data_IF_450963406292
#
_entry.id   IF_450963406292
#
_cell.length_a   1.000
_cell.length_b   1.000
_cell.length_c   1.000
_cell.angle_alpha   90.00
_cell.angle_beta   90.00
_cell.angle_gamma   90.00
#
_symmetry.space_group_name_H-M   'P 1'
#
loop_
_entity.id
_entity.type
_entity.pdbx_description
1 polymer ?
#
# COMPACT_ATOMS: atom_id res chain seq x y z
N UNK A 1 -24.12 -3.90 19.87
CA UNK A 1 -23.42 -4.45 18.95
C UNK A 1 -22.09 -4.01 18.66
N UNK A 2 -22.37 -2.89 17.76
CA UNK A 2 -21.40 -2.35 16.60
C UNK A 2 -20.41 -1.41 17.56
N UNK A 3 -20.48 -1.70 19.05
CA UNK A 3 -19.24 -1.18 20.06
C UNK A 3 -18.07 -1.88 20.64
N UNK A 4 -18.54 -3.42 20.19
CA UNK A 4 -17.27 -4.55 20.80
C UNK A 4 -16.71 -4.50 19.35
N UNK A 5 -17.39 -4.10 17.94
CA UNK A 5 -16.40 -4.75 16.58
C UNK A 5 -15.93 -3.94 16.62
N UNK A 6 -15.69 -2.67 16.69
CA UNK A 6 -14.71 -1.45 16.31
C UNK A 6 -13.35 -1.08 16.91
N UNK A 7 -13.45 -2.26 18.11
CA UNK A 7 -12.52 -2.00 18.81
C UNK A 7 -11.45 -3.49 18.86
N UNK A 8 -12.26 -4.45 18.33
CA UNK A 8 -11.77 -5.57 18.08
C UNK A 8 -10.51 -6.09 16.38
N UNK A 9 -10.71 -5.11 16.28
CA UNK A 9 -9.92 -5.00 14.13
C UNK A 9 -8.56 -5.08 14.65
N UNK A 10 -8.08 -4.47 15.48
CA UNK A 10 -6.37 -4.84 15.93
C UNK A 10 -6.39 -5.24 17.26
N UNK A 11 -6.36 -6.27 17.43
CA UNK A 11 -5.91 -6.78 19.08
C UNK A 11 -4.48 -7.61 18.45
N UNK A 12 -3.71 -7.14 20.04
CA UNK A 12 -2.81 -7.84 20.42
C UNK A 12 -3.45 -9.29 20.72
N UNK A 13 -2.47 -10.41 20.15
CA UNK A 13 -3.10 -11.59 19.91
C UNK A 13 -2.35 -12.76 20.71
N UNK A 14 -1.35 -12.15 21.54
CA UNK A 14 -0.58 -12.70 22.05
C UNK A 14 0.44 -12.28 23.61
N UNK A 15 0.11 -12.57 24.67
CA UNK A 15 1.00 -11.80 25.67
C UNK A 15 2.39 -11.63 25.92
N UNK A 16 3.03 -10.60 25.54
CA UNK A 16 4.28 -9.85 25.61
C UNK A 16 5.41 -11.18 26.63
N UNK A 17 5.15 -11.65 27.34
CA UNK A 17 5.79 -12.89 28.07
C UNK A 17 6.28 -13.88 27.02
N UNK A 18 5.04 -14.64 26.11
CA UNK A 18 4.92 -16.25 24.98
C UNK A 18 5.77 -15.16 23.97
N UNK A 19 5.91 -14.22 23.55
CA UNK A 19 6.66 -13.36 22.48
C UNK A 19 8.03 -13.05 23.03
N UNK A 20 8.38 -12.60 23.89
CA UNK A 20 9.54 -12.78 23.97
C UNK A 20 10.36 -13.99 24.56
N UNK A 21 9.74 -15.45 25.03
CA UNK A 21 10.19 -16.77 24.92
C UNK A 21 10.09 -17.36 23.69
N UNK A 22 9.58 -16.98 22.62
CA UNK A 22 9.40 -17.06 21.45
C UNK A 22 10.96 -16.86 20.61
N UNK A 23 11.28 -15.42 20.76
CA UNK A 23 11.93 -14.75 20.35
C UNK A 23 14.01 -15.25 21.11
N UNK A 24 13.70 -15.59 21.85
CA UNK A 24 15.32 -16.63 22.82
C UNK A 24 15.84 -17.57 21.74
N UNK A 25 16.89 -16.80 20.96
CA UNK A 25 17.60 -17.44 20.14
C UNK A 25 16.90 -18.31 18.61
N UNK A 26 15.65 -17.60 18.13
CA UNK A 26 14.74 -18.38 17.34
C UNK A 26 14.85 -17.04 16.25
N UNK A 27 15.14 -17.50 14.63
CA UNK A 27 14.93 -16.59 13.75
C UNK A 27 13.53 -17.10 12.95
N UNK A 28 12.43 -16.01 12.27
CA UNK A 28 11.85 -16.16 11.77
C UNK A 28 11.54 -15.87 10.62
N UNK A 29 10.80 -16.61 9.79
CA UNK A 29 10.87 -16.63 8.10
C UNK A 29 9.86 -16.04 7.88
N UNK A 30 10.24 -14.81 6.87
CA UNK A 30 9.18 -13.83 6.02
C UNK A 30 7.99 -14.78 5.46
N UNK A 31 6.73 -14.89 5.66
CA UNK A 31 5.78 -15.42 5.52
C UNK A 31 4.79 -16.00 6.70
N UNK A 32 4.24 -17.02 5.80
CA UNK A 32 3.17 -18.02 6.75
C UNK A 32 3.83 -18.85 7.64
N UNK A 33 3.29 -18.50 9.09
CA UNK A 33 4.26 -19.27 10.48
C UNK A 33 3.53 -20.53 10.57
N UNK A 34 3.49 -21.68 10.21
CA UNK A 34 2.31 -22.88 10.97
C UNK A 34 1.73 -22.96 12.43
N UNK A 35 3.57 -23.05 13.21
CA UNK A 35 3.34 -23.02 14.18
C UNK A 35 2.60 -21.89 15.23
N UNK A 36 2.43 -20.61 14.96
CA UNK A 36 1.96 -19.54 15.16
C UNK A 36 0.49 -19.14 14.81
N UNK A 37 0.17 -20.06 13.36
CA UNK A 37 -0.64 -19.86 12.54
C UNK A 37 -0.98 -18.38 12.08
N UNK A 38 -0.11 -17.53 12.01
CA UNK A 38 0.78 -16.66 11.72
C UNK A 38 1.32 -16.03 10.37
N UNK A 39 0.89 -14.84 9.59
CA UNK A 39 1.84 -14.44 8.54
C UNK A 39 2.97 -13.30 9.08
N UNK A 40 4.10 -13.81 9.26
CA UNK A 40 5.17 -13.01 9.57
C UNK A 40 6.09 -12.06 8.32
N UNK A 41 5.46 -10.91 8.39
CA UNK A 41 5.60 -9.41 7.85
C UNK A 41 7.25 -8.95 8.33
N UNK A 42 7.70 -9.54 9.13
CA UNK A 42 9.50 -8.85 9.45
C UNK A 42 10.26 -10.00 8.67
N UNK A 43 11.10 -9.05 8.14
CA UNK A 43 12.12 -9.26 6.86
C UNK A 43 13.63 -9.60 7.62
N UNK A 44 13.67 -8.89 9.14
CA UNK A 44 14.74 -8.93 9.94
C UNK A 44 15.10 -10.48 10.25
N UNK A 45 13.97 -10.99 10.46
CA UNK A 45 14.16 -12.50 11.32
C UNK A 45 13.55 -12.49 12.42
N UNK A 46 13.13 -11.34 12.86
CA UNK A 46 12.77 -11.18 14.50
C UNK A 46 11.10 -10.79 14.60
N UNK A 47 10.41 -11.21 15.80
CA UNK A 47 9.20 -11.43 15.83
C UNK A 47 8.79 -10.51 17.03
N UNK A 48 8.08 -9.70 17.22
CA UNK A 48 7.22 -8.56 17.42
C UNK A 48 6.27 -8.76 17.96
N UNK A 49 5.41 -7.75 18.16
CA UNK A 49 3.50 -7.84 18.09
C UNK A 49 2.84 -8.62 17.06
N UNK A 50 2.01 -9.75 17.73
CA UNK A 50 1.34 -10.31 16.13
C UNK A 50 -0.67 -9.66 16.44
N UNK A 51 -0.81 -9.17 15.42
CA UNK A 51 -2.17 -8.81 15.44
C UNK A 51 -2.70 -9.07 14.79
N UNK A 52 -4.26 -9.38 15.20
CA UNK A 52 -5.35 -10.06 14.61
C UNK A 52 -6.37 -9.07 13.54
N UNK A 53 -6.10 -9.14 12.44
CA UNK A 53 -6.92 -8.28 11.55
C UNK A 53 -8.53 -9.27 10.42
N UNK A 54 -9.24 -9.24 11.10
CA UNK A 54 -10.48 -9.78 10.58
C UNK A 54 -9.99 -11.41 10.38
N UNK A 55 -9.57 -11.88 11.47
CA UNK A 55 -8.91 -13.40 11.48
C UNK A 55 -7.55 -13.55 10.59
N UNK A 56 -7.12 -12.85 10.15
CA UNK A 56 -5.69 -12.98 9.74
C UNK A 56 -4.67 -12.04 11.01
N UNK A 57 -3.84 -12.91 11.15
CA UNK A 57 -2.60 -12.94 12.20
C UNK A 57 -1.62 -12.31 11.45
N UNK A 58 -1.36 -11.59 12.30
CA UNK A 58 0.11 -10.87 11.04
C UNK A 58 1.31 -10.21 12.11
N UNK A 59 2.27 -10.96 12.24
CA UNK A 59 3.66 -10.75 12.89
C UNK A 59 4.42 -9.82 12.44
N UNK A 60 4.68 -8.34 13.19
CA UNK A 60 5.55 -7.58 13.29
C UNK A 60 6.91 -7.22 13.12
N UNK A 61 8.01 -7.16 12.91
CA UNK A 61 9.60 -7.01 13.63
C UNK A 61 9.10 -6.17 15.09
N UNK A 62 10.07 -7.39 15.71
CA UNK A 62 10.54 -6.85 16.89
C UNK A 62 10.74 -5.29 17.34
N UNK A 63 10.36 -4.46 18.31
CA UNK A 63 10.55 -3.71 18.42
C UNK A 63 12.34 -2.83 19.06
N UNK A 64 13.10 -2.13 18.19
CA UNK A 64 14.46 -1.59 18.47
C UNK A 64 14.44 -1.24 19.73
N UNK A 65 15.80 -1.55 20.22
CA UNK A 65 15.69 -1.11 21.40
C UNK A 65 16.18 0.77 21.90
N UNK A 66 16.42 1.27 20.37
CA UNK A 66 16.72 2.79 19.89
C UNK A 66 15.99 3.03 18.81
N UNK A 67 15.11 4.07 18.89
CA UNK A 67 14.29 4.51 17.94
C UNK A 67 15.28 5.87 17.30
N UNK A 68 15.92 5.95 15.99
CA UNK A 68 16.63 7.12 15.59
C UNK A 68 15.93 8.09 15.33
N UNK A 69 16.54 9.36 16.60
CA UNK A 69 15.70 10.45 16.26
C UNK A 69 14.77 10.35 17.42
N UNK A 70 14.55 10.05 18.31
CA UNK A 70 13.33 10.10 19.05
C UNK A 70 13.26 9.54 20.54
N UNK A 71 12.87 10.73 21.56
CA UNK A 71 12.91 10.24 22.79
C UNK A 71 12.03 9.58 23.45
N UNK A 72 12.17 8.17 23.52
CA UNK A 72 10.55 7.50 24.63
C UNK A 72 10.11 8.45 25.76
N UNK A 73 10.49 8.65 26.00
CA UNK A 73 9.47 9.67 27.31
C UNK A 73 9.08 11.00 27.14
N UNK A 74 8.75 10.90 25.50
CA UNK A 74 8.13 12.18 24.98
C UNK A 74 6.93 11.82 24.44
N UNK A 75 5.83 12.30 25.07
CA UNK A 75 4.49 11.92 24.69
C UNK A 75 3.78 12.47 23.40
N UNK A 76 4.60 13.44 23.47
CA UNK A 76 4.21 14.73 22.27
C UNK A 76 5.04 14.02 20.51
N UNK A 77 4.93 13.35 20.34
CA UNK A 77 5.42 12.83 18.86
C UNK A 77 4.34 11.62 18.24
N UNK A 78 4.69 12.64 16.78
CA UNK A 78 3.66 11.77 15.64
C UNK A 78 4.38 11.37 14.40
N UNK A 79 4.24 11.00 13.53
CA UNK A 79 4.80 10.88 12.36
C UNK A 79 5.38 12.20 11.26
N UNK A 80 6.35 12.47 11.28
CA UNK A 80 6.89 13.67 10.31
C UNK A 80 7.34 13.32 9.21
N UNK A 81 7.02 13.16 8.24
CA UNK A 81 8.06 12.81 6.52
C UNK A 81 9.14 13.52 6.96
N UNK A 82 10.45 12.55 6.51
CA UNK A 82 11.64 12.85 6.53
C UNK A 82 12.45 13.82 5.56
N UNK A 83 13.15 14.74 5.98
CA UNK A 83 13.67 15.57 5.08
C UNK A 83 14.50 15.36 4.53
N UNK A 84 14.84 15.68 2.93
CA UNK A 84 15.99 15.56 2.02
C UNK A 84 16.74 16.17 2.79
N UNK A 85 18.30 15.73 3.12
CA UNK A 85 19.33 17.27 2.76
C UNK A 85 19.34 17.84 1.84
N UNK A 86 19.34 19.43 2.05
CA UNK A 86 19.05 20.71 1.50
C UNK A 86 20.12 20.36 0.30
N UNK A 87 21.33 19.85 0.24
CA UNK A 87 21.93 20.02 -1.31
C UNK A 87 21.41 18.50 -1.95
N UNK A 88 21.00 17.16 -1.23
CA UNK A 88 20.54 16.50 -2.21
C UNK A 88 19.26 16.68 -3.04
N UNK A 89 18.33 17.51 -2.47
CA UNK A 89 17.55 18.56 -3.17
C UNK A 89 17.65 18.80 -4.32
N UNK A 90 18.57 19.63 -4.69
CA UNK A 90 19.29 19.87 -5.94
C UNK A 90 19.83 18.97 -6.88
N UNK A 91 20.12 17.79 -6.80
CA UNK A 91 20.51 16.16 -7.10
C UNK A 91 19.33 16.27 -7.95
N UNK A 92 19.40 15.98 -9.06
CA UNK A 92 17.45 15.31 -9.40
C UNK A 92 18.20 14.31 -10.60
N UNK A 93 19.18 13.91 -11.49
CA UNK A 93 19.56 12.73 -11.81
C UNK A 93 21.01 12.12 -11.42
N UNK A 94 20.97 10.87 -11.58
CA UNK A 94 22.45 9.75 -11.34
C UNK A 94 23.76 10.72 -11.85
N UNK A 95 23.33 11.06 -12.97
CA UNK A 95 24.44 11.61 -13.06
C UNK A 95 25.02 13.34 -12.35
N UNK A 96 24.03 13.81 -12.04
CA UNK A 96 24.20 15.46 -11.09
C UNK A 96 24.78 14.62 -9.70
N UNK A 97 24.68 13.52 -9.62
CA UNK A 97 25.53 12.95 -8.11
C UNK A 97 26.82 12.40 -8.49
N UNK A 98 26.54 11.46 -9.35
CA UNK A 98 28.23 10.93 -9.93
C UNK A 98 29.58 12.17 -10.47
N UNK A 99 28.77 13.29 -10.75
CA UNK A 99 29.49 14.66 -10.90
C UNK A 99 29.87 15.20 -9.33
N UNK A 100 29.21 14.87 -8.45
CA UNK A 100 29.34 15.25 -6.96
C UNK A 100 30.60 15.23 -6.68
N UNK A 101 31.39 16.15 -5.26
CA UNK A 101 32.93 15.86 -4.98
C UNK A 101 33.07 14.89 -4.07
N UNK A 102 33.59 13.70 -4.46
CA UNK A 102 33.74 12.62 -3.47
C UNK A 102 33.79 13.22 -1.61
N UNK A 103 34.66 13.99 -1.65
CA UNK A 103 34.48 14.76 0.19
C UNK A 103 33.16 14.53 0.92
N UNK A 104 31.94 14.86 -0.24
CA UNK A 104 30.21 15.20 0.31
C UNK A 104 29.55 14.47 -0.12
N UNK A 105 29.78 13.05 -0.50
CA UNK A 105 28.88 11.64 -0.41
C UNK A 105 29.03 11.06 0.45
N UNK A 106 29.96 10.65 1.29
CA UNK A 106 29.89 9.78 2.68
C UNK A 106 28.49 9.67 3.21
N UNK A 107 28.13 11.40 3.32
CA UNK A 107 26.47 11.77 3.96
C UNK A 107 25.54 11.19 3.57
N UNK A 108 26.04 11.57 1.94
CA UNK A 108 24.50 10.59 1.32
C UNK A 108 24.17 9.71 1.30
N UNK A 109 25.39 8.90 0.63
CA UNK A 109 25.38 7.20 0.73
C UNK A 109 24.73 6.62 1.84
N UNK A 110 25.30 7.04 3.27
CA UNK A 110 24.09 6.73 4.12
C UNK A 110 23.06 7.27 4.47
N UNK A 111 22.25 8.34 4.08
CA UNK A 111 21.14 8.68 3.69
C UNK A 111 20.40 7.92 2.61
N UNK A 112 21.15 7.45 1.10
CA UNK A 112 20.20 6.81 1.08
C UNK A 112 20.21 5.80 1.20
N UNK A 113 21.56 4.71 1.49
CA UNK A 113 21.14 3.15 2.32
C UNK A 113 19.56 3.28 3.27
N UNK A 114 20.09 4.13 3.94
CA UNK A 114 18.71 4.31 4.97
C UNK A 114 17.79 3.89 4.40
N UNK A 115 17.19 5.13 3.26
CA UNK A 115 16.05 5.41 2.35
C UNK A 115 15.99 3.63 1.54
N UNK A 116 16.74 3.16 1.32
CA UNK A 116 16.39 1.75 0.56
C UNK A 116 16.10 0.81 2.40
N UNK A 117 16.82 0.55 2.90
CA UNK A 117 16.57 -0.11 4.07
C UNK A 117 15.43 0.39 4.98
N UNK A 118 14.73 1.97 4.83
CA UNK A 118 13.22 2.18 5.18
C UNK A 118 12.02 1.30 4.10
N UNK A 119 12.39 1.40 3.26
CA UNK A 119 11.77 0.93 1.90
C UNK A 119 11.27 -0.33 1.91
N UNK A 120 12.97 -1.58 2.41
CA UNK A 120 12.40 -2.81 2.15
C UNK A 120 11.90 -3.25 3.61
N UNK A 121 12.48 -2.77 4.80
CA UNK A 121 12.24 -3.49 5.84
C UNK A 121 11.39 -2.78 6.85
N UNK A 122 10.85 -1.53 6.34
CA UNK A 122 9.86 -0.79 7.25
C UNK A 122 10.63 0.25 7.78
N UNK A 123 9.81 1.12 8.99
CA UNK A 123 10.66 2.31 9.84
C UNK A 123 9.92 2.23 10.85
N UNK A 124 10.21 2.39 11.84
CA UNK A 124 9.89 2.99 13.63
C UNK A 124 9.73 4.12 13.37
N UNK A 125 9.09 4.95 14.12
CA UNK A 125 8.53 5.81 14.99
C UNK A 125 8.02 5.91 16.12
N UNK A 126 8.21 6.97 16.90
CA UNK A 126 7.28 7.23 18.36
C UNK A 126 5.76 7.35 17.77
N UNK A 127 4.90 7.44 18.12
CA UNK A 127 3.76 8.19 18.26
C UNK A 127 2.84 8.19 19.69
N UNK A 128 2.57 8.82 20.23
CA UNK A 128 2.33 9.38 21.43
C UNK A 128 2.30 8.60 22.69
N UNK A 129 3.95 8.61 22.11
CA UNK A 129 4.77 8.03 23.54
C UNK A 129 4.79 6.36 23.21
N UNK A 130 4.27 5.62 22.36
CA UNK A 130 4.11 3.90 21.49
C UNK A 130 5.30 4.14 20.45
N UNK A 131 5.54 3.13 20.21
CA UNK A 131 6.59 2.49 19.47
C UNK A 131 5.84 2.01 18.31
N UNK A 132 5.73 3.14 17.14
CA UNK A 132 4.54 2.62 15.54
C UNK A 132 5.73 1.91 14.66
N UNK A 133 4.96 1.07 13.95
CA UNK A 133 6.02 0.73 12.84
C UNK A 133 5.16 0.93 11.62
N UNK A 134 5.90 1.10 10.43
CA UNK A 134 5.42 1.17 9.18
C UNK A 134 5.86 0.28 8.22
N UNK A 135 5.42 -0.69 8.04
CA UNK A 135 5.75 -1.58 6.81
C UNK A 135 6.22 -0.47 5.57
N UNK A 136 7.22 -1.01 4.72
CA UNK A 136 8.10 -0.82 3.58
C UNK A 136 6.97 0.18 2.60
N UNK A 137 6.05 -0.58 1.96
CA UNK A 137 5.26 0.14 1.14
C UNK A 137 4.37 1.53 1.77
N UNK A 138 4.16 1.15 3.75
CA UNK A 138 3.11 2.50 4.33
C UNK A 138 4.35 3.57 4.15
N UNK A 139 5.91 3.30 4.69
CA UNK A 139 6.77 4.41 4.42
C UNK A 139 6.72 5.09 3.26
N UNK A 140 7.28 4.60 2.24
CA UNK A 140 6.93 4.82 0.82
C UNK A 140 5.64 5.83 0.76
N UNK A 141 4.63 5.34 0.91
CA UNK A 141 3.33 6.01 0.85
C UNK A 141 3.08 7.52 1.23
N UNK A 142 3.84 7.35 2.70
CA UNK A 142 3.98 8.74 3.44
C UNK A 142 5.23 9.45 3.09
N UNK A 143 6.15 8.83 2.87
CA UNK A 143 7.43 9.69 3.02
C UNK A 143 7.72 10.16 1.22
N UNK A 144 7.59 9.31 0.15
CA UNK A 144 7.61 9.52 -1.22
C UNK A 144 6.47 9.71 -2.29
N UNK A 145 5.33 9.19 -1.71
CA UNK A 145 3.95 9.51 -2.76
C UNK A 145 3.56 10.81 -2.76
N UNK A 146 3.43 11.26 -3.82
CA UNK A 146 2.97 12.77 -4.08
C UNK A 146 1.23 12.34 -4.24
N UNK A 147 0.37 12.81 -3.72
CA UNK A 147 -0.83 13.22 -3.75
C UNK A 147 -1.41 14.48 -3.91
N UNK A 148 -3.07 14.65 -4.86
CA UNK A 148 -2.98 15.85 -5.31
C UNK A 148 -2.54 17.49 -3.91
N UNK A 149 -3.20 16.99 -2.55
CA UNK A 149 -2.44 18.41 -2.07
C UNK A 149 -1.08 17.83 -1.01
N UNK A 150 -0.37 17.31 -2.06
CA UNK A 150 0.89 17.49 -1.29
C UNK A 150 0.94 15.63 -1.23
N UNK A 151 1.89 15.71 -0.08
CA UNK A 151 1.73 14.00 1.25
C UNK A 151 0.82 13.41 1.89
N UNK A 152 0.49 12.37 1.94
CA UNK A 152 -0.19 11.58 2.71
C UNK A 152 0.10 11.95 3.99
N UNK A 153 -0.68 12.16 5.01
CA UNK A 153 -0.63 11.48 6.78
C UNK A 153 -0.53 10.59 7.19
N UNK A 154 -0.01 10.52 8.33
CA UNK A 154 -0.32 9.42 9.06
C UNK A 154 -1.71 8.58 9.46
N UNK A 155 -2.29 7.48 9.34
CA UNK A 155 -3.55 7.55 9.99
C UNK A 155 -3.15 6.08 10.06
N UNK A 156 -3.70 5.88 11.56
CA UNK A 156 -4.25 4.43 11.99
C UNK A 156 -4.90 3.35 11.21
N UNK A 157 -6.26 3.37 10.03
CA UNK A 157 -6.83 2.82 8.94
C UNK A 157 -5.68 2.50 8.50
N UNK A 158 -4.78 3.74 7.42
CA UNK A 158 -3.94 2.92 6.67
C UNK A 158 -2.70 2.21 7.04
N UNK A 159 -2.43 1.95 8.48
CA UNK A 159 -1.42 1.23 9.11
C UNK A 159 -2.05 -0.30 9.17
N UNK A 160 -3.30 -0.08 9.12
CA UNK A 160 -3.80 -1.73 9.22
C UNK A 160 -3.76 -2.27 7.89
N UNK A 161 -4.55 -1.24 6.57
CA UNK A 161 -4.54 -1.49 5.50
C UNK A 161 -2.92 -1.73 4.97
N UNK A 162 -1.60 -1.32 5.41
CA UNK A 162 -0.58 -1.81 5.08
C UNK A 162 -0.01 -3.30 5.67
N UNK A 163 -0.25 -3.38 6.86
CA UNK A 163 0.02 -4.67 7.51
C UNK A 163 -1.23 -5.68 6.66
N UNK A 164 -1.88 -5.65 6.76
CA UNK A 164 -2.59 -6.27 5.69
C UNK A 164 -2.30 -6.74 4.12
N UNK A 165 -2.10 -5.50 3.60
CA UNK A 165 -1.30 -5.55 2.45
C UNK A 165 0.10 -6.78 2.54
N UNK A 166 0.74 -6.97 3.46
CA UNK A 166 2.34 -6.89 3.38
C UNK A 166 2.07 -8.50 4.11
N UNK A 167 1.18 -8.39 4.94
CA UNK A 167 0.43 -10.05 4.96
C UNK A 167 0.25 -11.12 3.55
N UNK A 168 -0.60 -10.36 3.29
CA UNK A 168 -0.66 -10.92 1.77
C UNK A 168 0.20 -11.18 0.69
N UNK A 169 1.12 -9.92 0.93
CA UNK A 169 2.08 -10.49 -0.16
C UNK A 169 3.26 -11.44 0.69
N UNK A 170 3.47 -11.91 1.68
CA UNK A 170 3.75 -12.54 2.36
C UNK A 170 3.52 -14.11 2.23
N UNK A 171 2.25 -14.07 2.64
CA UNK A 171 1.83 -15.74 2.40
C UNK A 171 1.61 -15.87 0.76
N UNK A 172 2.06 -17.21 1.08
CA UNK A 172 2.45 -17.55 -0.15
C UNK A 172 0.80 -18.43 -1.00
N UNK A 173 -0.02 -18.48 -0.08
CA UNK A 173 -1.59 -18.95 -0.16
C UNK A 173 -2.29 -17.98 -0.77
N UNK A 174 -1.99 -16.91 -0.58
CA UNK A 174 -2.88 -15.64 -1.00
C UNK A 174 -2.78 -15.04 -2.00
N UNK A 175 -3.80 -14.71 -3.15
CA UNK A 175 -3.58 -14.03 -4.65
C UNK A 175 -3.63 -12.55 -4.12
N UNK A 176 -3.68 -12.01 -2.89
CA UNK A 176 -3.70 -10.48 -2.88
C UNK A 176 -4.86 -10.37 -1.72
N UNK A 177 -5.43 -9.17 -2.14
CA UNK A 177 -6.62 -8.99 -0.72
C UNK A 177 -7.73 -8.07 -1.74
N UNK A 178 -8.67 -8.32 -1.21
CA UNK A 178 -10.49 -7.91 -1.53
C UNK A 178 -10.85 -6.82 -0.29
N UNK A 179 -10.63 -5.83 -0.94
CA UNK A 179 -10.56 -4.51 -0.25
C UNK A 179 -12.23 -3.63 -0.05
N UNK A 180 -13.11 -4.09 0.57
CA UNK A 180 -14.56 -3.29 0.91
C UNK A 180 -14.01 -1.58 1.75
N UNK A 181 -14.31 -0.58 0.80
CA UNK A 181 -13.52 0.46 1.48
C UNK A 181 -14.83 1.51 1.87
N UNK A 182 -14.38 2.43 2.35
CA UNK A 182 -15.53 3.73 2.45
C UNK A 182 -15.08 4.68 1.31
N UNK A 183 -15.65 5.80 1.02
CA UNK A 183 -15.56 6.75 0.08
C UNK A 183 -14.50 7.63 0.49
N UNK A 184 -13.01 8.15 -0.11
CA UNK A 184 -11.88 9.09 0.07
C UNK A 184 -11.13 8.24 1.47
N UNK A 185 -11.16 7.08 1.15
CA UNK A 185 -10.08 6.25 2.14
C UNK A 185 -8.44 6.43 1.35
N UNK A 186 -8.51 7.07 0.05
CA UNK A 186 -6.82 7.25 -0.55
C UNK A 186 -7.00 6.27 -1.15
N UNK A 187 -7.34 4.89 -1.09
CA UNK A 187 -7.17 3.47 -1.81
C UNK A 187 -6.16 3.81 -3.16
N UNK A 188 -7.00 4.47 -3.88
CA UNK A 188 -6.48 4.95 -5.38
C UNK A 188 -4.88 5.36 -4.99
N UNK A 189 -4.24 6.09 -4.17
CA UNK A 189 -3.25 6.36 -4.52
C UNK A 189 -2.26 5.68 -3.39
N UNK A 190 -2.69 4.78 -2.21
CA UNK A 190 -2.40 3.86 -1.86
C UNK A 190 -2.04 2.10 -2.68
N UNK A 191 -2.85 2.32 -3.77
CA UNK A 191 -2.62 1.34 -4.71
C UNK A 191 -1.65 1.53 -5.94
N UNK A 192 -1.63 2.80 -6.26
CA UNK A 192 -0.76 3.52 -7.41
C UNK A 192 0.68 3.55 -6.77
N UNK A 193 0.73 3.92 -5.88
CA UNK A 193 2.16 4.35 -4.64
C UNK A 193 2.95 2.34 -4.96
N UNK A 194 1.94 1.62 -4.38
CA UNK A 194 2.65 0.87 -4.35
C UNK A 194 2.62 -0.35 -6.03
N UNK A 195 2.02 -0.22 -6.80
CA UNK A 195 2.07 -0.27 -8.20
C UNK A 195 3.38 0.17 -8.03
N UNK A 196 4.03 1.59 -8.46
CA UNK A 196 5.20 2.28 -8.80
C UNK A 196 6.55 1.87 -7.36
N UNK A 197 6.01 1.44 -6.35
CA UNK A 197 6.51 0.60 -5.48
C UNK A 197 7.59 -0.09 -5.88
N UNK A 198 6.61 -1.40 -6.77
CA UNK A 198 6.84 -2.67 -6.88
C UNK A 198 8.02 -2.67 -8.55
N UNK A 199 7.48 -1.71 -8.97
CA UNK A 199 8.01 -1.59 -10.24
C UNK A 199 9.17 -1.11 -10.28
N UNK A 200 9.32 -0.15 -9.46
CA UNK A 200 11.04 0.41 -9.36
C UNK A 200 11.90 -0.38 -8.58
N UNK A 201 11.54 -1.36 -7.71
CA UNK A 201 12.25 -2.56 -7.02
C UNK A 201 11.99 -4.44 -7.78
N UNK A 202 11.23 -4.45 -8.69
CA UNK A 202 11.51 -5.68 -9.42
C UNK A 202 12.03 -5.82 -11.01
N UNK A 203 12.13 -6.93 -11.22
CA UNK A 203 12.89 -7.02 -12.45
C UNK A 203 11.93 -8.27 -13.59
N UNK A 204 11.70 -7.75 -14.83
CA UNK A 204 11.31 -8.74 -15.60
C UNK A 204 9.60 -8.73 -15.14
N UNK A 205 8.89 -7.86 -15.04
CA UNK A 205 7.85 -7.90 -14.10
C UNK A 205 6.96 -6.88 -14.83
N UNK A 206 5.68 -7.34 -15.10
CA UNK A 206 4.39 -6.40 -15.25
C UNK A 206 3.31 -6.34 -14.18
N UNK A 207 3.16 -5.22 -14.72
CA UNK A 207 2.10 -3.89 -13.35
C UNK A 207 1.08 -3.93 -14.00
N UNK A 208 -0.60 -4.59 -13.63
CA UNK A 208 -1.58 -3.95 -15.07
C UNK A 208 -2.39 -3.07 -13.79
N UNK A 209 -3.44 -2.42 -14.31
CA UNK A 209 -4.73 -1.71 -13.77
C UNK A 209 -5.76 -1.83 -14.73
N UNK A 210 -6.87 -1.88 -13.56
CA UNK A 210 -8.07 -1.96 -14.12
C UNK A 210 -8.98 -1.29 -13.32
N UNK A 211 -10.00 -0.76 -13.71
CA UNK A 211 -10.95 0.36 -12.95
C UNK A 211 -12.27 -0.25 -13.29
N UNK A 212 -12.94 0.43 -13.00
CA UNK A 212 -15.06 0.54 -13.42
C UNK A 212 -14.40 0.40 -14.68
N UNK A 213 -13.97 1.26 -15.32
CA UNK A 213 -14.10 1.77 -17.07
C UNK A 213 -13.00 1.92 -17.13
N UNK A 214 -12.55 1.63 -18.72
CA UNK A 214 -11.01 2.18 -19.07
C UNK A 214 -10.46 3.58 -19.07
N UNK A 215 -11.76 4.30 -18.84
CA UNK A 215 -11.49 6.02 -19.08
C UNK A 215 -10.83 6.27 -17.37
N UNK A 216 -11.46 5.24 -16.25
CA UNK A 216 -11.10 5.48 -15.04
C UNK A 216 -9.54 5.20 -15.17
N UNK A 217 -9.33 3.87 -15.41
CA UNK A 217 -7.88 3.06 -15.36
C UNK A 217 -7.00 4.34 -16.11
N UNK A 218 -7.48 4.96 -17.14
CA UNK A 218 -6.44 5.63 -18.05
C UNK A 218 -6.35 6.50 -16.86
N UNK A 219 -7.38 7.37 -16.12
CA UNK A 219 -6.77 8.67 -15.17
C UNK A 219 -6.49 7.84 -13.77
N UNK A 220 -6.31 6.78 -13.62
CA UNK A 220 -6.02 6.64 -12.41
C UNK A 220 -4.21 6.70 -12.61
N UNK A 221 -3.60 6.01 -13.88
CA UNK A 221 -2.57 5.71 -14.43
C UNK A 221 -2.15 7.31 -14.62
N UNK A 222 -2.52 7.79 -15.56
CA UNK A 222 -2.22 9.09 -15.79
C UNK A 222 -1.65 10.51 -14.65
N UNK A 223 -2.83 9.99 -13.36
CA UNK A 223 -3.03 11.18 -12.53
C UNK A 223 -2.29 10.76 -11.37
N UNK A 224 -2.27 9.55 -10.88
CA UNK A 224 -1.34 8.65 -9.93
C UNK A 224 -0.34 8.49 -9.82
N UNK A 225 -0.29 7.32 -11.08
CA UNK A 225 0.93 6.52 -11.30
C UNK A 225 2.10 7.12 -11.70
N UNK A 226 1.90 7.73 -12.76
CA UNK A 226 2.71 8.74 -13.63
C UNK A 226 3.30 9.67 -12.69
N UNK A 227 2.13 10.99 -12.24
CA UNK A 227 2.90 11.67 -11.12
C UNK A 227 3.71 11.04 -10.35
N UNK A 228 3.23 10.06 -9.24
CA UNK A 228 4.18 9.46 -8.19
C UNK A 228 5.81 8.94 -8.73
N UNK A 229 5.29 8.16 -10.04
CA UNK A 229 7.04 7.94 -10.36
C UNK A 229 8.05 9.16 -10.75
N UNK A 230 7.01 10.01 -11.29
CA UNK A 230 8.08 11.40 -11.43
C UNK A 230 8.65 12.71 -10.44
N UNK A 231 7.73 12.22 -9.28
CA UNK A 231 8.39 12.90 -8.14
C UNK A 231 9.23 12.09 -7.47
N UNK A 232 9.54 10.73 -7.10
CA UNK A 232 10.49 9.88 -7.34
C UNK A 232 11.88 10.77 -7.19
N UNK A 233 12.59 10.17 -6.11
CA UNK A 233 14.07 10.97 -5.72
C UNK A 233 15.29 9.86 -6.81
N UNK A 234 15.93 11.10 -7.64
CA UNK A 234 16.86 10.04 -8.40
C UNK A 234 17.23 8.57 -8.19
N UNK A 235 17.78 8.58 -6.72
CA UNK A 235 17.96 6.76 -6.51
C UNK A 235 17.00 6.36 -6.53
N UNK A 236 15.83 6.34 -6.27
CA UNK A 236 14.60 5.52 -6.57
C UNK A 236 14.41 5.32 -8.11
N UNK A 237 14.65 6.62 -9.03
CA UNK A 237 14.10 6.68 -10.54
C UNK A 237 15.36 5.34 -10.89
N UNK A 238 14.57 4.36 -11.62
CA UNK A 238 15.04 3.08 -12.38
C UNK A 238 15.15 4.35 -13.75
N UNK A 239 16.65 3.47 -14.75
CA UNK A 239 15.85 4.34 -16.82
C UNK A 239 14.89 4.08 -16.80
N UNK A 240 14.08 4.92 -17.37
CA UNK A 240 12.90 5.07 -18.05
C UNK A 240 13.03 5.31 -19.51
N UNK A 241 12.29 4.69 -20.39
CA UNK A 241 12.07 4.47 -21.96
C UNK A 241 11.04 5.22 -21.91
N UNK A 242 10.99 6.10 -23.13
CA UNK A 242 9.96 6.89 -23.76
C UNK A 242 9.81 8.32 -23.09
N UNK A 243 8.41 8.93 -23.09
CA UNK A 243 8.43 9.94 -22.88
C UNK A 243 8.42 10.39 -21.08
N UNK A 244 8.67 10.92 -20.22
CA UNK A 244 8.36 11.53 -19.04
C UNK A 244 6.93 11.20 -18.47
N UNK A 245 6.24 11.71 -19.49
CA UNK A 245 4.27 11.59 -18.75
C UNK A 245 3.71 11.00 -19.77
N UNK A 246 4.15 9.41 -19.80
CA UNK A 246 3.43 8.47 -20.98
C UNK A 246 1.69 8.49 -20.19
N UNK A 247 0.73 8.19 -21.18
CA UNK A 247 -0.66 7.90 -21.34
C UNK A 247 -0.94 6.68 -21.54
N UNK A 248 -0.14 5.64 -22.00
CA UNK A 248 -0.36 4.30 -22.27
C UNK A 248 -0.06 2.62 -21.21
N UNK A 249 1.42 3.53 -21.21
CA UNK A 249 2.32 2.42 -20.29
C UNK A 249 3.63 3.32 -20.03
N UNK A 250 4.22 2.83 -18.85
CA UNK A 250 5.29 3.49 -18.11
C UNK A 250 6.32 2.37 -17.91
N UNK A 251 7.12 2.50 -19.20
CA UNK A 251 8.25 1.63 -19.30
C UNK A 251 9.87 1.86 -18.63
N UNK A 252 10.16 1.13 -17.26
CA UNK A 252 11.32 1.18 -16.73
C UNK A 252 12.61 -0.15 -17.77
N UNK A 253 13.01 0.48 -18.67
CA UNK A 253 14.00 0.16 -19.63
C UNK A 253 14.57 0.36 -20.20
N UNK A 254 16.14 0.00 -20.75
CA UNK A 254 16.95 1.26 -21.74
C UNK A 254 16.48 1.03 -22.98
N UNK A 255 16.35 2.45 -23.30
CA UNK A 255 15.96 2.90 -24.21
C UNK A 255 16.64 2.20 -25.38
N UNK A 256 15.79 1.73 -26.51
CA UNK A 256 16.44 0.91 -27.59
C UNK A 256 16.92 2.72 -28.47
N UNK A 257 18.08 2.80 -28.48
CA UNK A 257 18.41 3.80 -29.24
C UNK A 257 19.28 2.85 -30.34
N UNK A 258 19.09 3.36 -31.46
CA UNK A 258 19.29 2.80 -32.71
C UNK A 258 20.70 3.58 -32.56
N UNK A 259 21.77 2.94 -32.21
CA UNK A 259 22.97 3.85 -32.15
C UNK A 259 23.53 3.83 -33.72
N UNK A 260 23.06 5.24 -34.50
CA UNK A 260 23.75 5.57 -35.82
C UNK A 260 25.12 5.10 -35.79
N UNK A 261 26.02 4.63 -36.82
CA UNK A 261 27.50 4.26 -36.66
C UNK A 261 28.35 5.73 -36.57
N UNK A 262 27.49 7.15 -36.90
CA UNK A 262 28.18 8.14 -36.32
C UNK A 262 28.37 8.82 -35.34
N UNK A 263 27.38 7.80 -34.04
CA UNK A 263 27.26 8.31 -33.11
C UNK A 263 28.07 7.57 -31.75
N UNK A 264 28.33 6.18 -32.70
CA UNK A 264 29.32 5.45 -32.13
C UNK A 264 30.60 6.23 -32.58
N UNK A 265 30.73 6.67 -33.37
CA UNK A 265 31.97 7.59 -33.78
C UNK A 265 32.57 8.89 -32.74
N UNK A 266 31.57 9.62 -32.76
CA UNK A 266 31.86 10.73 -32.24
C UNK A 266 32.26 10.90 -30.72
N UNK A 267 31.37 9.83 -30.23
CA UNK A 267 31.55 9.73 -28.29
C UNK A 267 32.51 8.14 -27.68
N UNK A 268 33.67 8.41 -28.57
CA UNK A 268 34.72 8.22 -28.46
C UNK A 268 34.89 7.09 -27.00
N UNK A 269 35.47 5.57 -26.97
CA UNK A 269 35.28 4.92 -25.76
C UNK A 269 33.80 4.86 -24.94
N UNK A 270 32.64 4.08 -25.50
CA UNK A 270 31.62 3.69 -24.91
C UNK A 270 32.31 2.84 -23.97
N UNK A 271 32.97 3.06 -22.74
CA UNK A 271 32.31 2.31 -21.94
C UNK A 271 30.80 2.18 -21.43
N UNK A 272 30.87 0.95 -21.94
CA UNK A 272 29.22 0.42 -21.39
C UNK A 272 29.44 -0.19 -20.02
N UNK A 273 29.44 0.58 -18.95
CA UNK A 273 28.81 0.36 -17.71
C UNK A 273 27.37 -0.09 -18.35
N UNK A 274 26.93 -1.59 -18.55
CA UNK A 274 25.83 -1.91 -18.27
C UNK A 274 24.97 -1.39 -17.65
N UNK A 275 24.83 -0.54 -17.61
CA UNK A 275 23.04 0.02 -16.90
C UNK A 275 22.21 -1.10 -17.39
N UNK A 276 21.98 -2.02 -16.60
CA UNK A 276 21.01 -3.14 -16.80
C UNK A 276 19.44 -2.18 -16.26
N UNK A 277 18.63 -2.03 -17.45
CA UNK A 277 17.11 -2.05 -17.53
C UNK A 277 16.80 -2.82 -16.40
N UNK A 278 15.51 -2.08 -15.73
CA UNK A 278 14.43 -3.48 -14.89
C UNK A 278 13.76 -3.83 -15.93
N UNK A 279 13.59 -3.82 -16.77
CA UNK A 279 12.30 -4.44 -17.85
C UNK A 279 11.15 -5.03 -16.91
N UNK A 280 11.16 -3.69 -16.55
CA UNK A 280 9.13 -3.55 -15.73
C UNK A 280 8.52 -2.70 -16.28
N UNK A 281 7.13 -2.96 -16.65
CA UNK A 281 6.08 -1.86 -16.83
C UNK A 281 5.12 -2.01 -16.07
N UNK A 282 4.57 -0.62 -15.98
CA UNK A 282 2.93 -0.52 -15.41
C UNK A 282 2.38 0.07 -16.62
N UNK A 283 1.07 -0.88 -16.88
CA UNK A 283 -0.13 -0.41 -17.89
C UNK A 283 -1.46 -0.35 -17.56
N UNK A 284 -2.48 0.21 -18.03
CA UNK A 284 -3.37 -0.29 -17.98
C UNK A 284 -4.35 -0.26 -18.93
N UNK A 285 -5.48 -1.38 -18.92
CA UNK A 285 -6.08 -1.82 -20.06
C UNK A 285 -7.60 -1.08 -19.91
N UNK A 286 -8.69 -1.71 -20.92
CA UNK A 286 -10.30 -1.16 -20.82
C UNK A 286 -10.88 -2.43 -20.16
N UNK A 287 -11.71 -2.14 -19.17
CA UNK A 287 -12.48 -3.04 -18.44
C UNK A 287 -13.21 -3.88 -19.51
N UNK A 288 -13.07 -5.70 -19.04
CA UNK A 288 -13.92 -6.29 -19.71
C UNK A 288 -13.32 -7.72 -19.26
N UNK A 289 -14.34 -9.03 -19.12
CA UNK A 289 -14.32 -9.92 -19.08
C UNK A 289 -13.05 -10.47 -18.69
N UNK A 290 -12.03 -10.18 -20.00
CA UNK A 290 -10.78 -10.90 -20.69
C UNK A 290 -9.63 -10.28 -20.69
N UNK A 291 -9.68 -8.68 -20.14
CA UNK A 291 -8.64 -7.98 -19.91
C UNK A 291 -7.65 -8.45 -18.93
N UNK A 292 -6.10 -8.45 -19.13
CA UNK A 292 -5.58 -9.37 -19.22
C UNK A 292 -5.21 -10.70 -19.39
N UNK A 293 -6.40 -11.48 -20.50
CA UNK A 293 -6.11 -12.39 -20.66
C UNK A 293 -4.88 -12.97 -21.24
N UNK A 294 -4.03 -14.18 -20.67
CA UNK A 294 -2.93 -14.44 -21.42
C UNK A 294 -1.44 -13.93 -20.94
N UNK A 295 -1.61 -12.73 -20.37
CA UNK A 295 -0.42 -12.20 -19.46
C UNK A 295 -0.15 -12.40 -18.21
N UNK A 296 1.33 -12.50 -17.83
CA UNK A 296 2.07 -12.48 -16.51
C UNK A 296 2.21 -11.56 -15.84
N UNK A 297 1.51 -11.25 -14.87
CA UNK A 297 1.44 -9.98 -13.75
C UNK A 297 2.19 -10.36 -12.53
N UNK A 298 2.68 -9.15 -11.94
CA UNK A 298 3.20 -9.33 -10.86
C UNK A 298 2.38 -8.45 -9.87
N UNK A 299 1.93 -7.13 -10.14
CA UNK A 299 0.66 -6.99 -9.63
C UNK A 299 -0.60 -6.47 -10.42
N UNK A 300 -1.31 -6.97 -10.09
CA UNK A 300 -2.95 -6.23 -10.50
C UNK A 300 -3.57 -5.83 -9.43
N UNK A 301 -3.43 -4.11 -9.86
CA UNK A 301 -4.94 -3.18 -8.90
C UNK A 301 -5.63 -3.31 -9.65
N UNK A 302 -6.67 -3.50 -9.10
CA UNK A 302 -7.88 -3.60 -9.30
C UNK A 302 -9.05 -2.34 -8.54
N UNK A 303 -9.35 -1.13 -8.80
CA UNK A 303 -10.02 0.33 -8.43
C UNK A 303 -11.66 -0.02 -8.78
N UNK A 304 -12.52 -0.26 -7.96
CA UNK A 304 -13.98 0.64 -7.90
C UNK A 304 -14.52 -1.17 -8.84
N UNK A 305 -13.56 -2.13 -7.96
CA UNK A 305 -14.31 -3.29 -8.91
C UNK A 305 -15.95 -3.87 -8.27
N UNK A 306 -16.57 -3.37 -7.26
CA UNK A 306 -17.90 -3.49 -7.04
C UNK A 306 -18.99 -2.49 -7.89
N UNK A 307 -18.13 -1.40 -9.02
CA UNK A 307 -19.01 -0.63 -9.78
C UNK A 307 -19.02 -0.97 -11.69
N UNK A 308 -18.56 -2.29 -11.66
CA UNK A 308 -18.34 -2.88 -13.28
C UNK A 308 -19.90 -3.39 -13.53
N UNK A 309 -20.44 -2.53 -14.70
CA UNK A 309 -21.42 -2.74 -14.99
C UNK A 309 -21.86 -3.41 -16.27
N UNK A 310 -22.75 -4.16 -16.40
CA UNK A 310 -23.16 -5.50 -17.07
C UNK A 310 -22.95 -4.75 -18.87
N UNK A 311 -22.54 -5.56 -19.76
CA UNK A 311 -22.65 -7.01 -19.43
C UNK A 311 -20.94 -7.62 -18.62
N UNK A 312 -20.10 -6.95 -18.51
CA UNK A 312 -18.86 -7.18 -18.02
C UNK A 312 -19.01 -7.71 -16.32
N UNK A 313 -18.00 -8.71 -15.63
CA UNK A 313 -18.67 -9.26 -14.56
C UNK A 313 -16.82 -9.49 -13.99
N UNK A 314 -17.26 -8.94 -12.76
CA UNK A 314 -15.63 -9.21 -11.77
C UNK A 314 -15.63 -10.71 -11.44
N UNK A 315 -16.66 -11.26 -11.22
CA UNK A 315 -16.07 -12.38 -11.07
C UNK A 315 -15.68 -13.40 -12.52
N UNK A 316 -16.01 -13.17 -13.72
CA UNK A 316 -15.60 -13.69 -14.90
C UNK A 316 -13.98 -12.79 -15.06
N UNK A 317 -13.78 -11.90 -14.99
CA UNK A 317 -12.67 -10.98 -15.25
C UNK A 317 -11.52 -11.86 -14.06
N UNK A 318 -12.05 -12.00 -12.56
CA UNK A 318 -11.30 -12.56 -11.47
C UNK A 318 -10.58 -14.08 -11.53
N UNK A 319 -12.01 -15.06 -12.20
CA UNK A 319 -11.65 -16.27 -12.94
C UNK A 319 -10.38 -16.07 -13.97
N UNK A 320 -10.57 -15.02 -14.45
CA UNK A 320 -9.57 -15.35 -15.77
C UNK A 320 -7.89 -14.26 -15.39
N UNK A 321 -8.07 -13.28 -14.64
CA UNK A 321 -6.91 -12.24 -14.32
C UNK A 321 -5.88 -13.18 -12.89
N UNK A 322 -6.51 -14.36 -12.16
CA UNK A 322 -6.34 -15.05 -10.95
C UNK A 322 -5.24 -15.81 -11.93
N UNK A 323 -5.42 -16.26 -13.49
CA UNK A 323 -4.17 -17.48 -13.79
C UNK A 323 -3.30 -16.11 -14.55
N UNK A 324 -3.22 -14.84 -14.33
CA UNK A 324 -2.04 -14.18 -15.01
C UNK A 324 -1.15 -13.77 -13.63
N UNK A 325 -1.42 -14.47 -12.69
CA UNK A 325 -0.83 -13.99 -11.00
C UNK A 325 0.33 -15.10 -10.47
N UNK A 326 -0.24 -16.45 -11.39
CA UNK A 326 0.46 -17.69 -10.66
C UNK A 326 1.58 -18.59 -12.59
N UNK A 327 2.06 -19.43 -12.08
CA UNK A 327 2.95 -19.94 -12.96
C UNK A 327 2.99 -21.38 -12.49
N UNK A 328 2.25 -22.06 -13.03
CA UNK A 328 1.54 -23.48 -12.67
C UNK A 328 0.98 -23.70 -11.21
N UNK A 329 1.21 -23.81 -10.71
CA UNK A 329 0.44 -23.98 -8.92
C UNK A 329 1.63 -22.94 -7.98
N UNK A 330 2.37 -22.50 -8.38
CA UNK A 330 3.36 -21.03 -7.53
C UNK A 330 2.15 -19.94 -8.08
N UNK A 331 1.99 -19.23 -7.01
CA UNK A 331 1.52 -17.92 -7.24
C UNK A 331 2.67 -17.09 -7.35
N UNK A 332 2.74 -16.30 -8.24
CA UNK A 332 4.02 -15.16 -8.10
C UNK A 332 3.65 -13.67 -7.80
N UNK A 333 2.86 -13.20 -8.89
CA UNK A 333 1.79 -12.06 -8.66
C UNK A 333 0.76 -11.94 -7.45
N UNK A 334 0.20 -10.61 -7.29
CA UNK A 334 -1.14 -10.68 -6.03
C UNK A 334 -1.55 -9.62 -6.93
N UNK A 335 -3.20 -9.17 -6.24
CA UNK A 335 -4.17 -8.27 -6.77
C UNK A 335 -4.31 -7.58 -5.80
N UNK A 336 -4.19 -6.52 -5.57
CA UNK A 336 -5.07 -4.78 -4.82
C UNK A 336 -6.43 -4.92 -5.40
N UNK A 337 -7.36 -5.36 -4.92
CA UNK A 337 -8.74 -5.03 -5.42
C UNK A 337 -9.35 -4.12 -4.43
N UNK A 338 -9.83 -3.13 -4.33
CA UNK A 338 -10.74 -2.27 -3.80
C UNK A 338 -11.88 -1.22 -4.48
N UNK A 339 -12.85 -1.17 -3.78
CA UNK A 339 -14.24 -1.20 -3.79
C UNK A 339 -15.10 -0.64 -3.07
N UNK A 340 -15.81 0.66 -3.19
CA UNK A 340 -17.16 0.80 -2.34
C UNK A 340 -18.22 -0.20 -2.57
N UNK A 341 -18.81 -0.20 -1.47
CA UNK A 341 -20.24 -0.55 -1.46
C UNK A 341 -21.26 -0.15 -3.36
N UNK A 342 -21.96 -0.99 -4.13
CA UNK A 342 -22.75 -0.29 -5.10
C UNK A 342 -23.86 -1.07 -5.03
N UNK A 343 -25.17 -0.98 -5.70
CA UNK A 343 -25.98 -1.23 -5.72
C UNK A 343 -26.45 -2.81 -6.34
N UNK A 344 -27.42 -3.54 -5.63
CA UNK A 344 -26.50 -4.97 -6.23
C UNK A 344 -27.28 -5.29 -7.40
N UNK A 345 -27.92 -4.65 -7.98
CA UNK A 345 -29.01 -4.91 -9.27
C UNK A 345 -27.59 -3.71 -9.99
N UNK A 346 -26.75 -3.55 -9.73
CA UNK A 346 -25.96 -2.35 -10.37
C UNK A 346 -24.53 -2.86 -10.61
N UNK A 347 -24.07 -4.40 -10.31
CA UNK A 347 -22.88 -5.48 -10.34
C UNK A 347 -22.33 -5.52 -8.92
N UNK A 348 -23.05 -4.73 -8.26
CA UNK A 348 -22.79 -4.82 -6.39
C UNK A 348 -22.87 -6.43 -6.03
N UNK A 349 -23.64 -6.78 -6.07
CA UNK A 349 -23.98 -8.28 -5.83
C UNK A 349 -22.61 -9.34 -6.39
N UNK A 350 -22.03 -9.29 -7.72
CA UNK A 350 -20.77 -9.91 -7.99
C UNK A 350 -19.58 -8.85 -7.06
N UNK A 351 -19.26 -8.38 -6.79
CA UNK A 351 -18.49 -7.83 -5.70
C UNK A 351 -18.39 -8.74 -4.50
N UNK A 352 -19.81 -8.44 -3.61
CA UNK A 352 -20.05 -9.22 -2.62
C UNK A 352 -20.14 -10.55 -2.26
N UNK A 353 -20.33 -11.22 -3.38
CA UNK A 353 -20.32 -12.54 -3.82
C UNK A 353 -18.75 -13.07 -3.70
N UNK A 354 -17.63 -12.28 -4.49
CA UNK A 354 -16.58 -12.28 -4.31
C UNK A 354 -15.66 -11.74 -3.31
N UNK A 355 -16.03 -10.92 -2.51
CA UNK A 355 -15.94 -10.10 -1.18
C UNK A 355 -15.97 -11.53 0.10
N UNK A 356 -17.28 -12.32 0.45
CA UNK A 356 -17.19 -13.19 1.02
C UNK A 356 -16.54 -14.22 0.64
N UNK A 357 -16.53 -15.11 -0.45
CA UNK A 357 -15.53 -15.72 -1.14
C UNK A 357 -13.68 -15.46 -0.34
N UNK A 358 -13.49 -14.38 -0.44
CA UNK A 358 -12.64 -13.71 0.36
C UNK A 358 -12.04 -14.13 1.84
N UNK A 359 -13.11 -14.66 2.53
CA UNK A 359 -12.84 -14.40 4.08
C UNK A 359 -12.00 -15.50 4.48
N UNK A 360 -11.08 -15.16 5.24
CA UNK A 360 -9.83 -15.74 5.83
C UNK A 360 -9.90 -16.76 7.11
N UNK A 361 -11.01 -16.67 7.64
CA UNK A 361 -11.27 -17.88 8.56
C UNK A 361 -12.24 -19.08 7.89
N UNK A 362 -12.99 -18.94 6.66
CA UNK A 362 -13.16 -20.00 5.57
C UNK A 362 -11.65 -20.41 4.70
N UNK A 363 -11.24 -21.23 5.07
CA UNK A 363 -10.29 -21.70 4.37
C UNK A 363 -10.22 -23.58 3.80
N UNK A 364 -9.93 -23.59 2.79
CA UNK A 364 -9.71 -25.10 2.32
C UNK A 364 -8.51 -25.78 2.34
N UNK A 365 -8.20 -27.12 2.70
CA UNK A 365 -7.02 -27.70 3.14
C UNK A 365 -5.74 -27.39 2.39
N UNK A 366 -5.70 -26.57 1.58
CA UNK A 366 -4.82 -25.67 1.13
C UNK A 366 -4.63 -24.63 1.58
N UNK A 367 -5.26 -24.04 2.70
CA UNK A 367 -5.31 -22.62 3.83
C UNK A 367 -5.47 -21.73 2.66
N UNK A 368 -5.67 -21.64 1.29
CA UNK A 368 -6.57 -20.62 0.78
C UNK A 368 -8.17 -20.31 1.08
N UNK A 369 -8.73 -19.11 0.96
CA UNK A 369 -9.79 -19.14 0.64
C UNK A 369 -10.78 -19.14 -0.53
N UNK A 370 -11.88 -19.40 -0.85
CA UNK A 370 -12.82 -19.75 -2.12
C UNK A 370 -12.23 -18.61 -3.28
N UNK A 371 -12.19 -17.85 -3.27
CA UNK A 371 -11.72 -16.82 -4.12
C UNK A 371 -9.67 -16.72 -4.48
N UNK A 372 -9.39 -17.06 -3.54
CA UNK A 372 -8.13 -16.54 -3.18
C UNK A 372 -7.40 -15.27 -2.70
N UNK A 373 -8.26 -14.57 -2.93
CA UNK A 373 -8.00 -13.34 -1.95
C UNK A 373 -8.32 -13.19 -0.29
N UNK A 374 -7.81 -12.34 0.10
CA UNK A 374 -8.29 -12.07 1.45
C UNK A 374 -8.82 -10.96 1.71
N UNK A 375 -10.22 -10.92 2.41
CA UNK A 375 -11.03 -9.73 2.82
C UNK A 375 -10.32 -8.86 3.91
N UNK A 376 -10.37 -7.47 3.47
CA UNK A 376 -10.22 -6.48 4.56
C UNK A 376 -11.57 -5.16 4.69
N UNK A 377 -12.30 -4.98 5.39
CA UNK A 377 -13.06 -4.11 5.79
C UNK A 377 -12.62 -3.15 6.86
N UNK A 378 -12.22 -1.80 6.07
CA UNK A 378 -12.05 -0.95 7.39
C UNK A 378 -13.38 0.33 7.57
N UNK A 379 -14.26 0.11 8.22
CA UNK A 379 -15.50 0.89 8.75
C UNK A 379 -15.05 2.63 8.28
N UNK A 380 -15.68 3.55 8.14
CA UNK A 380 -15.62 4.74 7.85
C UNK A 380 -15.33 5.69 8.98
N UNK A 381 -15.76 5.34 10.16
CA UNK A 381 -15.35 5.80 11.10
C UNK A 381 -13.87 5.36 11.51
N UNK A 382 -13.13 5.17 10.95
CA UNK A 382 -11.41 5.28 10.89
C UNK A 382 -10.80 5.81 10.49
N UNK A 383 -11.34 6.19 9.17
CA UNK A 383 -10.98 7.70 8.19
C UNK A 383 -11.57 8.44 7.96
N UNK A 384 -12.65 8.77 9.07
CA UNK A 384 -14.03 10.02 8.45
C UNK A 384 -12.90 11.17 8.96
N UNK A 385 -12.83 12.32 7.57
CA UNK A 385 -12.31 13.56 7.94
C UNK A 385 -12.34 14.57 9.00
N UNK A 386 -11.60 14.91 9.79
CA UNK A 386 -12.52 16.14 10.63
C UNK A 386 -13.18 15.23 12.26
N UNK A 387 -12.28 14.06 11.99
CA UNK A 387 -12.20 13.26 13.22
C UNK A 387 -11.19 12.18 13.45
N UNK A 388 -9.75 12.44 13.09
CA UNK A 388 -8.57 12.02 13.27
C UNK A 388 -7.51 13.30 14.08
N UNK A 389 -7.64 12.61 15.05
CA UNK A 389 -6.37 13.22 16.03
C UNK A 389 -4.74 13.64 15.41
N UNK A 390 -3.74 14.26 15.59
CA UNK A 390 -2.68 14.59 15.13
C UNK A 390 -1.33 13.73 15.74
N UNK A 391 -2.26 11.99 16.18
CA UNK A 391 -1.59 11.30 15.98
C UNK A 391 -1.75 10.19 15.08
N UNK A 392 -3.05 10.53 14.15
CA UNK A 392 -3.51 9.76 13.17
C UNK A 392 -4.57 8.69 13.46
N UNK A 393 -4.91 8.86 14.65
CA UNK A 393 -6.04 7.91 15.51
C UNK A 393 -7.13 8.62 15.26
N UNK A 394 -8.27 7.81 14.68
CA UNK A 394 -9.77 7.98 14.82
C UNK A 394 -10.12 8.46 16.34
N UNK A 395 -11.00 9.83 16.51
CA UNK A 395 -11.63 10.27 17.30
C UNK A 395 -12.80 9.00 17.44
N UNK A 396 -13.50 8.24 18.30
CA UNK A 396 -14.64 7.27 17.97
C UNK A 396 -15.94 8.35 18.45
N UNK A 397 -15.33 8.27 20.13
CA UNK A 397 -16.49 8.83 21.28
C UNK A 397 -15.86 10.29 21.29
N UNK A 398 -16.90 11.44 22.00
CA UNK A 398 -16.20 12.65 22.49
C UNK A 398 -15.87 12.34 23.26
N UNK A 399 -14.28 13.48 23.13
CA UNK A 399 -13.28 13.20 24.14
C UNK A 399 -14.02 14.00 24.96
N UNK A 400 -13.26 14.18 26.46
CA UNK A 400 -13.51 14.73 27.85
C UNK A 400 -13.12 16.20 27.70
N UNK A 401 -12.28 16.32 26.70
CA UNK A 401 -11.54 17.91 26.46
C UNK A 401 -11.19 17.76 25.01
N UNK A 402 -11.24 18.90 24.32
CA UNK A 402 -10.99 18.67 22.93
C UNK A 402 -9.83 18.70 22.78
N UNK A 403 -9.71 17.42 21.74
CA UNK A 403 -8.50 17.06 20.88
C UNK A 403 -7.57 17.93 20.00
N UNK A 404 -6.43 18.10 19.53
CA UNK A 404 -5.86 18.45 18.17
C UNK A 404 -5.62 17.99 16.83
N UNK A 405 -6.66 17.56 15.63
CA UNK A 405 -6.52 17.01 15.13
C UNK A 405 -5.71 17.09 13.62
N UNK A 406 -5.62 16.18 12.88
CA UNK A 406 -4.00 16.51 11.88
C UNK A 406 -4.21 17.51 11.31
N UNK A 407 -5.35 17.93 10.92
CA UNK A 407 -5.53 19.07 10.04
C UNK A 407 -5.27 20.89 11.21
N UNK A 408 -4.89 20.21 11.87
CA UNK A 408 -4.52 21.45 13.19
C UNK A 408 -5.98 22.10 14.13
N UNK A 409 -7.08 21.81 13.77
CA UNK A 409 -7.98 22.02 14.08
C UNK A 409 -8.64 21.40 15.47
N UNK A 410 -9.89 21.66 16.45
CA UNK A 410 -10.08 21.40 17.32
C UNK A 410 -11.15 20.26 17.17
N UNK A 411 -10.96 19.19 17.61
CA UNK A 411 -12.24 18.19 17.52
C UNK A 411 -13.18 17.71 19.14
N UNK A 412 -14.21 18.07 19.26
CA UNK A 412 -14.89 18.48 20.21
C UNK A 412 -15.74 17.01 20.45
N UNK A 413 -16.42 16.60 19.44
CA UNK A 413 -17.17 14.92 19.28
C UNK A 413 -16.50 14.35 18.35
N UNK A 414 -17.02 12.55 18.93
CA UNK A 414 -16.77 11.75 18.96
C UNK A 414 -17.37 11.63 17.15
N UNK A 415 -16.33 11.11 15.96
CA UNK A 415 -17.50 10.08 15.17
C UNK A 415 -18.29 9.83 15.06
N UNK A 416 -18.50 8.39 16.10
CA UNK A 416 -19.97 8.18 16.34
C UNK A 416 -21.02 8.98 17.08
N UNK A 417 -20.98 9.98 17.78
CA UNK A 417 -21.90 10.95 18.12
C UNK A 417 -22.11 12.01 17.17
N UNK A 418 -21.42 12.42 16.46
CA UNK A 418 -21.62 12.82 14.73
C UNK A 418 -22.43 12.39 13.91
N UNK A 419 -22.05 11.21 13.69
CA UNK A 419 -23.13 10.19 13.12
C UNK A 419 -24.40 9.92 13.67
N UNK A 420 -24.33 9.48 14.58
CA UNK A 420 -25.89 9.58 15.32
C UNK A 420 -26.40 10.59 15.03
N UNK A 421 -26.02 11.58 15.10
CA UNK A 421 -26.77 12.95 15.12
C UNK A 421 -27.12 12.94 13.45
N UNK A 422 -26.38 12.80 12.59
CA UNK A 422 -27.33 13.00 11.18
C UNK A 422 -27.85 12.40 10.92
N UNK A 423 -27.80 10.87 11.33
CA UNK A 423 -28.79 9.87 10.96
C UNK A 423 -30.04 10.31 11.91
N UNK A 424 -30.04 10.78 13.47
CA UNK A 424 -31.44 11.57 13.51
C UNK A 424 -32.04 12.26 12.84
N UNK A 425 -31.20 13.36 11.98
CA UNK A 425 -31.32 14.14 11.08
C UNK A 425 -32.22 14.31 10.00
N UNK A 426 -31.47 12.57 9.67
CA UNK A 426 -31.93 12.08 8.34
C UNK A 426 -33.07 11.03 8.90
N UNK A 427 -33.44 11.01 9.18
CA UNK A 427 -35.01 10.41 9.99
C UNK A 427 -36.47 10.27 9.48
N UNK A 428 -36.19 11.84 9.24
CA UNK A 428 -37.82 12.43 8.39
C UNK A 428 -37.42 12.42 6.82
N UNK A 429 -36.81 12.06 6.14
CA UNK A 429 -36.58 11.58 4.73
C UNK A 429 -35.71 10.62 4.67
N UNK A 430 -36.25 9.02 4.46
CA UNK A 430 -36.16 8.31 4.56
C UNK A 430 -35.11 8.01 3.09
N UNK A 431 -34.95 8.27 1.58
CA UNK A 431 -34.60 8.45 0.78
C UNK A 431 -33.37 9.17 1.35
N UNK A 432 -32.88 10.04 1.93
CA UNK A 432 -31.46 10.72 2.10
C UNK A 432 -31.29 9.63 3.31
N UNK A 433 -32.04 8.92 3.96
CA UNK A 433 -31.02 7.87 4.80
C UNK A 433 -30.77 6.54 4.30
N UNK A 434 -31.22 6.17 3.09
CA UNK A 434 -30.71 5.27 2.31
C UNK A 434 -29.52 5.60 1.02
N UNK A 435 -29.29 6.96 0.92
CA UNK A 435 -28.23 7.41 0.25
C UNK A 435 -27.09 7.69 0.77
N UNK A 436 -27.08 7.81 2.46
CA UNK A 436 -25.99 7.84 3.16
C UNK A 436 -26.08 6.59 4.07
#
# INVERSE_FOLDING_TARGET
>A
MYKQTLYTIFQDHLENKTIKRLNKGKKFKYGYNSELDCVIISKDGTLGDIYEIQGLKVGIPKTPKKIEGQDKKKKDQYFRKRNRPESLKRIKTIYDFKNYPENSKDGYYKYIDNEFNYRNDGYWFMCNGEPCYLTGSHYIYLNWTKIDVGSPDFRQANRIFFYFWEACKADTRSYGMCYLKNRRSGFSFMASSECVNQATTSTDSRFGILSKTGADAKKMFTDKVVPISTNYPFFFKPIQDGMERPKTELSYKIPSRRLTRNTLRSTGSLQEEEENGLDTTIDWKNTGDNSYDGEKLQLLVHDESGKWERPDNILNNWRVTKTCLRLGSKIVGKCMMGSTSNALDKGGDHFKKLYYNSDVTNRNRNGQTTSGLYALFLPMEWGFEGFIDKYGYPVFETPPEPVEGIDGELIFTGVINHWENEVEGLKKDPDALNEY
#
